data_IF_761961817220
#
_entry.id   IF_761961817220
#
_cell.length_a   1.000
_cell.length_b   1.000
_cell.length_c   1.000
_cell.angle_alpha   90.00
_cell.angle_beta   90.00
_cell.angle_gamma   90.00
#
_symmetry.space_group_name_H-M   'P 1'
#
loop_
_entity.id
_entity.type
_entity.pdbx_description
1 polymer ?
#
# COMPACT_ATOMS: atom_id res chain seq x y z
N UNK A 1 -19.70 21.68 16.08
CA UNK A 1 -19.08 21.25 17.10
C UNK A 1 -19.12 19.96 17.29
N UNK A 2 -17.91 19.64 17.69
CA UNK A 2 -17.54 17.92 17.94
C UNK A 2 -17.31 17.74 19.08
N UNK A 3 -18.16 16.69 19.63
CA UNK A 3 -17.80 15.68 21.00
C UNK A 3 -17.06 14.62 20.85
N UNK A 4 -15.84 14.62 22.11
CA UNK A 4 -15.17 13.50 22.29
C UNK A 4 -15.75 12.49 22.68
N UNK A 5 -16.10 11.50 21.88
CA UNK A 5 -16.57 9.79 22.05
C UNK A 5 -16.50 9.09 23.51
N UNK A 6 -15.08 9.55 24.29
CA UNK A 6 -14.66 8.85 25.02
C UNK A 6 -15.02 9.80 26.54
N UNK A 7 -15.73 10.90 26.83
CA UNK A 7 -15.58 11.30 27.89
C UNK A 7 -17.00 12.83 27.62
N UNK A 8 -17.72 12.38 26.46
CA UNK A 8 -18.49 14.07 25.99
C UNK A 8 -18.40 15.24 25.98
N UNK A 9 -16.64 15.83 26.40
CA UNK A 9 -16.87 17.06 26.53
C UNK A 9 -16.67 17.42 24.74
N UNK A 10 -17.23 18.98 24.63
CA UNK A 10 -16.90 19.65 23.73
C UNK A 10 -15.62 19.69 23.42
N UNK A 11 -15.43 19.48 21.82
CA UNK A 11 -14.38 19.56 21.34
C UNK A 11 -13.80 20.75 20.23
N UNK A 12 -12.77 21.70 20.44
CA UNK A 12 -12.73 22.52 19.27
C UNK A 12 -12.09 21.57 16.99
N UNK A 13 -12.95 22.29 16.51
CA UNK A 13 -12.72 21.56 15.00
C UNK A 13 -11.17 21.50 14.76
N UNK A 14 -10.45 21.86 15.45
CA UNK A 14 -8.73 21.74 15.32
C UNK A 14 -8.25 20.59 16.24
N UNK A 15 -8.91 20.25 17.66
CA UNK A 15 -8.00 19.55 18.20
C UNK A 15 -7.59 18.57 17.89
N UNK A 16 -6.24 18.00 18.21
CA UNK A 16 -6.04 16.51 18.07
C UNK A 16 -5.73 15.73 19.16
N UNK A 17 -6.25 16.08 20.60
CA UNK A 17 -6.12 15.71 21.74
C UNK A 17 -7.15 16.34 22.89
N UNK A 18 -7.95 15.16 23.19
CA UNK A 18 -9.37 15.97 24.00
C UNK A 18 -8.70 16.54 25.75
N UNK A 19 -9.00 17.76 25.82
CA UNK A 19 -8.21 18.41 26.66
C UNK A 19 -8.81 17.74 27.97
N UNK A 20 -9.77 16.93 27.95
CA UNK A 20 -10.28 16.78 29.45
C UNK A 20 -9.93 15.13 29.75
N UNK A 21 -9.53 14.26 28.51
CA UNK A 21 -9.50 12.95 29.03
C UNK A 21 -8.32 12.49 28.44
N UNK A 22 -7.57 13.22 27.48
CA UNK A 22 -6.89 13.27 26.77
C UNK A 22 -6.42 11.95 26.47
N UNK A 23 -7.62 11.90 25.75
CA UNK A 23 -7.52 10.49 24.23
C UNK A 23 -7.88 11.91 23.08
N UNK A 24 -6.56 10.99 22.43
CA UNK A 24 -6.49 11.23 21.11
C UNK A 24 -8.07 11.23 19.81
N UNK A 25 -8.30 12.66 19.90
CA UNK A 25 -9.91 12.57 19.27
C UNK A 25 -9.05 13.09 17.79
N UNK A 26 -8.83 12.31 17.02
CA UNK A 26 -8.34 12.01 15.71
C UNK A 26 -9.51 12.56 14.81
N UNK A 27 -9.92 13.73 14.10
CA UNK A 27 -9.48 13.10 12.53
C UNK A 27 -8.73 11.66 12.87
N UNK A 28 -9.35 11.13 12.34
CA UNK A 28 -8.52 10.11 11.14
C UNK A 28 -7.40 10.55 10.84
N UNK A 29 -6.24 10.96 11.04
CA UNK A 29 -5.25 11.35 10.23
C UNK A 29 -4.24 10.17 10.00
N UNK A 30 -5.25 9.77 8.75
CA UNK A 30 -4.58 9.17 7.71
C UNK A 30 -3.60 10.02 6.98
N UNK A 31 -2.43 10.45 7.42
CA UNK A 31 -1.73 11.08 6.97
C UNK A 31 -1.91 10.78 4.78
N UNK A 32 -2.47 11.97 4.81
CA UNK A 32 -2.48 12.53 3.47
C UNK A 32 -3.51 11.52 1.92
N UNK A 33 -4.77 11.28 3.23
CA UNK A 33 -5.73 10.72 2.75
C UNK A 33 -6.68 11.53 1.72
N UNK A 34 -5.98 11.57 0.17
CA UNK A 34 -7.08 12.46 -0.44
C UNK A 34 -8.41 12.52 -0.24
N UNK A 35 -9.17 13.81 -0.44
CA UNK A 35 -10.29 14.20 0.25
C UNK A 35 -11.36 13.82 -0.87
N UNK A 36 -11.19 12.97 -1.96
CA UNK A 36 -12.39 12.73 -2.54
C UNK A 36 -12.22 11.10 -2.51
N UNK A 37 -13.83 10.89 -1.97
CA UNK A 37 -14.30 9.02 -1.99
C UNK A 37 -14.00 8.58 -3.16
N UNK A 38 -12.80 7.50 -2.91
CA UNK A 38 -13.01 6.10 -3.52
C UNK A 38 -14.08 5.83 -4.14
N UNK A 39 -14.36 5.33 -5.62
CA UNK A 39 -15.36 4.04 -6.16
C UNK A 39 -15.42 3.21 -5.19
N UNK A 40 -14.11 2.64 -4.72
CA UNK A 40 -13.90 1.05 -4.11
C UNK A 40 -13.12 1.30 -2.81
N UNK A 41 -13.30 0.65 -1.68
CA UNK A 41 -12.76 0.19 -0.55
C UNK A 41 -11.07 0.56 -0.54
N UNK A 42 -10.16 1.35 0.19
CA UNK A 42 -8.72 1.49 -0.27
C UNK A 42 -8.59 0.47 0.15
N UNK A 43 -8.63 -0.42 0.71
CA UNK A 43 -7.67 -2.01 1.22
C UNK A 43 -7.86 -2.64 -0.43
N UNK A 44 -9.16 -2.88 -1.07
CA UNK A 44 -9.42 -3.49 -2.10
C UNK A 44 -9.07 -2.69 -3.20
N UNK A 45 -8.78 -1.65 -3.24
CA UNK A 45 -7.77 -0.59 -4.46
C UNK A 45 -6.66 -1.09 -4.17
N UNK A 46 -5.74 -1.36 -2.81
CA UNK A 46 -4.62 -1.63 -2.83
C UNK A 46 -4.23 -2.73 -2.88
N UNK A 47 -4.84 -4.08 -2.43
CA UNK A 47 -5.11 -5.04 -2.98
C UNK A 47 -5.02 -5.21 -4.46
N UNK A 48 -5.76 -4.67 -5.37
CA UNK A 48 -5.98 -4.78 -7.00
C UNK A 48 -4.91 -4.36 -7.29
N UNK A 49 -3.83 -3.11 -7.00
CA UNK A 49 -3.07 -3.23 -7.12
C UNK A 49 -1.50 -3.95 -7.59
N UNK A 50 -1.44 -5.36 -6.46
CA UNK A 50 -0.90 -6.28 -6.77
C UNK A 50 -0.93 -7.20 -8.18
N UNK A 51 -1.86 -6.74 -8.51
CA UNK A 51 -2.51 -6.98 -10.52
C UNK A 51 -1.59 -5.61 -11.28
N UNK A 52 -0.76 -6.32 -12.32
CA UNK A 52 -0.10 -5.13 -13.25
C UNK A 52 -1.06 -3.90 -14.07
N UNK A 53 -2.18 -5.05 -14.60
CA UNK A 53 -2.61 -3.79 -15.18
C UNK A 53 -3.78 -2.79 -14.05
N UNK A 54 -4.20 -3.03 -12.63
CA UNK A 54 -5.22 -2.18 -12.05
C UNK A 54 -3.80 -1.55 -11.39
N UNK A 55 -2.57 -1.71 -11.22
CA UNK A 55 -1.78 -0.77 -10.82
C UNK A 55 -1.17 0.21 -11.50
N UNK A 56 -1.91 -0.21 -12.90
CA UNK A 56 -0.67 0.80 -13.97
C UNK A 56 -2.35 1.72 -14.50
N UNK A 57 -3.36 1.25 -14.20
CA UNK A 57 -4.69 2.27 -13.99
C UNK A 57 -5.19 3.24 -13.07
N UNK A 58 -4.49 2.47 -12.26
CA UNK A 58 -4.74 3.73 -10.55
C UNK A 58 -3.84 4.53 -10.57
N UNK A 59 -2.54 4.61 -10.95
CA UNK A 59 -1.18 5.44 -10.94
C UNK A 59 -1.93 6.60 -12.26
N UNK A 60 -3.17 6.19 -13.42
CA UNK A 60 -3.65 7.27 -14.22
C UNK A 60 -4.83 7.81 -14.01
N UNK A 61 -5.57 7.49 -13.01
CA UNK A 61 -6.66 7.46 -13.03
C UNK A 61 -7.18 8.41 -11.37
N UNK A 62 -7.68 9.76 -11.28
CA UNK A 62 -8.35 10.13 -10.56
C UNK A 62 -9.36 9.59 -10.21
N UNK A 63 -9.97 9.14 -8.69
CA UNK A 63 -8.91 9.78 -7.68
C UNK A 63 -8.10 8.31 -6.94
N UNK A 64 -7.59 7.27 -7.85
CA UNK A 64 -6.74 6.36 -7.20
C UNK A 64 -5.21 7.23 -7.06
N UNK A 65 -5.09 7.59 -7.82
CA UNK A 65 -3.73 8.54 -8.20
C UNK A 65 -3.66 9.52 -7.30
N UNK A 66 -4.62 9.84 -6.86
CA UNK A 66 -4.16 11.15 -5.71
C UNK A 66 -3.94 10.75 -4.24
N UNK A 67 -4.79 9.13 -3.68
CA UNK A 67 -4.44 8.37 -3.04
C UNK A 67 -3.36 7.85 -2.16
N UNK A 68 -2.51 8.35 -1.54
CA UNK A 68 -1.42 8.01 -0.71
C UNK A 68 -1.11 6.29 -0.51
N UNK A 69 -2.20 5.73 -0.17
CA UNK A 69 -1.78 4.28 -0.03
C UNK A 69 -1.70 3.40 -1.24
N UNK A 70 -2.89 3.87 -1.72
CA UNK A 70 -3.26 2.75 -3.24
C UNK A 70 -1.87 3.15 -4.35
N UNK A 71 -1.42 4.62 -4.14
CA UNK A 71 -0.11 4.90 -4.65
C UNK A 71 0.91 3.60 -4.38
N UNK A 72 1.45 3.65 -3.25
CA UNK A 72 2.51 3.13 -2.30
C UNK A 72 2.45 1.81 -2.95
N UNK A 73 0.92 1.12 -2.87
CA UNK A 73 0.86 -0.12 -3.42
C UNK A 73 0.69 -0.81 -4.99
N UNK A 74 0.67 0.32 -5.82
CA UNK A 74 0.87 0.60 -6.94
C UNK A 74 2.45 0.93 -6.94
N UNK A 75 3.27 1.34 -6.94
CA UNK A 75 4.81 1.49 -6.93
C UNK A 75 5.82 0.28 -6.69
N UNK A 76 5.09 -0.02 -5.25
CA UNK A 76 5.68 -1.59 -4.56
C UNK A 76 5.68 -2.93 -5.71
N UNK A 77 4.48 -2.75 -5.93
CA UNK A 77 3.45 -3.79 -7.35
C UNK A 77 4.32 -3.82 -8.88
N UNK A 78 4.67 -2.90 -9.43
CA UNK A 78 5.36 -2.58 -9.87
C UNK A 78 6.72 -3.03 -9.90
N UNK A 79 7.85 -2.84 -9.09
CA UNK A 79 8.95 -2.77 -8.65
C UNK A 79 8.91 -4.60 -8.23
N UNK A 80 8.14 -4.58 -7.41
CA UNK A 80 7.95 -6.33 -7.46
C UNK A 80 7.85 -6.81 -9.03
N UNK A 81 6.89 -7.14 -9.35
CA UNK A 81 6.82 -7.29 -10.80
C UNK A 81 8.14 -7.47 -11.75
N UNK A 82 9.39 -6.17 -11.76
CA UNK A 82 10.42 -6.27 -12.04
C UNK A 82 11.05 -6.92 -11.87
N UNK A 83 11.75 -7.40 -10.46
CA UNK A 83 12.13 -8.12 -9.73
C UNK A 83 11.85 -9.21 -10.04
N UNK A 84 10.56 -9.64 -9.98
CA UNK A 84 10.64 -11.42 -10.60
C UNK A 84 10.47 -11.99 -11.44
N UNK A 85 11.07 -11.23 -12.41
CA UNK A 85 11.91 -11.47 -13.92
C UNK A 85 13.28 -11.75 -13.57
N UNK A 86 14.04 -11.70 -12.51
CA UNK A 86 15.22 -12.11 -12.17
C UNK A 86 15.23 -13.65 -12.04
N UNK A 87 14.37 -14.35 -11.30
CA UNK A 87 14.56 -15.51 -11.45
C UNK A 87 14.63 -16.63 -12.84
N UNK A 88 13.68 -15.64 -13.70
CA UNK A 88 13.51 -16.11 -15.10
C UNK A 88 14.70 -16.24 -15.60
N UNK A 89 16.20 -15.61 -15.54
CA UNK A 89 17.40 -15.55 -16.01
C UNK A 89 18.00 -16.97 -15.84
N UNK A 90 17.91 -17.51 -14.42
CA UNK A 90 17.99 -18.58 -13.83
C UNK A 90 17.87 -20.03 -14.67
N UNK A 91 16.56 -19.91 -15.81
CA UNK A 91 16.21 -21.23 -16.55
C UNK A 91 17.18 -20.88 -17.95
N UNK A 92 18.56 -20.26 -17.99
CA UNK A 92 19.72 -19.90 -19.04
C UNK A 92 21.04 -20.52 -17.86
N UNK A 93 20.20 -21.15 -16.98
CA UNK A 93 22.24 -22.05 -16.38
C UNK A 93 21.44 -23.59 -16.55
N UNK A 94 21.76 -24.46 -17.42
CA UNK A 94 21.45 -26.14 -17.41
C UNK A 94 22.17 -26.45 -16.13
N UNK A 95 20.50 -27.43 -15.77
CA UNK A 95 20.74 -27.95 -14.89
C UNK A 95 20.40 -27.36 -13.50
N UNK A 96 21.41 -26.43 -13.15
CA UNK A 96 20.92 -26.25 -11.93
C UNK A 96 19.67 -24.82 -12.26
N UNK A 97 19.35 -24.55 -13.20
CA UNK A 97 18.34 -23.06 -13.34
C UNK A 97 16.74 -24.32 -12.97
N UNK A 98 16.46 -25.58 -13.55
CA UNK A 98 15.30 -26.53 -13.53
C UNK A 98 15.13 -26.63 -11.81
N UNK A 99 15.64 -26.60 -10.98
CA UNK A 99 15.66 -26.87 -9.75
C UNK A 99 15.33 -25.57 -9.15
N UNK A 100 15.97 -24.41 -9.63
CA UNK A 100 16.06 -23.00 -8.44
C UNK A 100 15.70 -22.08 -8.96
N UNK A 101 14.96 -21.97 -10.37
CA UNK A 101 13.66 -21.36 -10.73
C UNK A 101 12.62 -21.77 -10.33
N UNK A 102 11.83 -22.66 -10.28
CA UNK A 102 10.55 -23.14 -9.22
C UNK A 102 11.07 -22.76 -8.23
N UNK A 103 11.89 -22.95 -7.44
CA UNK A 103 11.84 -22.35 -5.97
C UNK A 103 12.06 -21.11 -5.63
N UNK A 104 12.28 -20.52 -6.32
CA UNK A 104 12.60 -18.79 -6.63
C UNK A 104 11.16 -18.34 -6.92
N UNK A 105 10.01 -18.95 -7.81
CA UNK A 105 8.95 -18.55 -7.94
C UNK A 105 8.20 -18.91 -7.00
N UNK A 106 8.08 -20.09 -6.42
CA UNK A 106 7.19 -20.53 -5.09
C UNK A 106 7.78 -19.32 -4.04
N UNK A 107 8.92 -18.85 -4.53
CA UNK A 107 9.06 -18.15 -2.79
C UNK A 107 8.64 -16.67 -2.89
N UNK A 108 8.79 -16.00 -4.14
CA UNK A 108 8.19 -14.67 -4.57
C UNK A 108 6.86 -15.01 -4.71
N UNK A 109 6.28 -16.21 -5.06
CA UNK A 109 4.64 -15.97 -5.21
C UNK A 109 3.81 -16.07 -3.65
N UNK A 110 4.74 -16.45 -2.89
CA UNK A 110 4.53 -16.49 -1.24
C UNK A 110 4.60 -14.87 -0.71
N UNK A 111 5.36 -14.17 -1.08
CA UNK A 111 5.84 -13.27 -1.05
C UNK A 111 4.88 -12.36 -1.03
N UNK A 112 4.27 -12.38 -2.82
CA UNK A 112 3.02 -11.66 -3.31
C UNK A 112 1.60 -11.85 -2.70
N UNK A 113 1.16 -13.21 -2.26
CA UNK A 113 0.11 -13.35 -1.52
C UNK A 113 0.25 -12.71 -0.28
N UNK A 114 1.31 -13.24 0.60
CA UNK A 114 1.31 -12.19 1.82
C UNK A 114 1.65 -10.62 1.35
N UNK A 115 1.86 -9.49 0.58
CA UNK A 115 1.74 -8.13 0.31
C UNK A 115 0.40 -7.96 0.14
N UNK A 116 -0.48 -8.85 -0.64
CA UNK A 116 -1.94 -8.89 -1.09
C UNK A 116 -2.90 -9.05 0.35
N UNK A 117 -2.68 -10.23 0.56
CA UNK A 117 -3.39 -10.02 2.21
C UNK A 117 -3.08 -8.82 2.74
N UNK A 118 -1.97 -7.95 3.28
CA UNK A 118 -1.60 -6.86 4.50
C UNK A 118 -2.17 -5.60 3.36
N UNK A 119 -1.81 -5.38 2.13
CA UNK A 119 -2.58 -4.65 1.07
C UNK A 119 -4.65 -4.26 1.76
N UNK A 120 -4.80 -5.85 1.50
CA UNK A 120 -6.58 -5.52 1.75
C UNK A 120 -6.55 -5.78 3.31
N UNK A 121 -5.72 -5.25 4.89
CA UNK A 121 -6.05 -5.87 5.71
C UNK A 121 -5.71 -3.93 6.03
N UNK A 122 -5.30 -3.34 4.92
CA UNK A 122 -4.82 -1.67 4.99
C UNK A 122 -3.91 -1.51 5.61
N UNK A 123 -2.85 -2.17 6.09
CA UNK A 123 -0.94 -2.29 6.00
C UNK A 123 0.12 -1.85 4.92
N UNK A 124 0.31 -0.80 4.86
CA UNK A 124 1.50 -0.45 4.29
C UNK A 124 2.76 -1.46 4.74
N UNK A 125 2.98 -2.64 4.26
CA UNK A 125 3.80 -3.80 4.93
C UNK A 125 5.18 -3.34 3.49
N UNK A 126 6.20 -2.84 3.98
CA UNK A 126 7.13 -2.25 3.41
C UNK A 126 8.28 -3.26 2.92
N UNK A 127 8.22 -3.83 1.76
CA UNK A 127 9.62 -4.97 0.94
C UNK A 127 10.75 -4.32 1.75
N UNK A 128 11.67 -5.09 2.04
CA UNK A 128 13.19 -4.76 2.56
C UNK A 128 13.39 -4.66 0.88
N UNK A 129 14.20 -3.21 0.49
CA UNK A 129 14.82 -2.99 -0.64
C UNK A 129 14.34 -1.83 -1.68
N UNK A 130 12.33 -2.40 -1.78
CA UNK A 130 12.05 -1.66 -2.49
C UNK A 130 10.84 -1.04 -1.86
N UNK A 131 10.44 -0.94 -0.61
CA UNK A 131 9.29 -0.52 0.26
C UNK A 131 9.89 1.38 0.43
N UNK A 132 11.26 1.39 0.69
CA UNK A 132 11.29 2.87 0.71
C UNK A 132 11.00 3.68 -0.37
N UNK A 133 11.35 3.05 -1.49
CA UNK A 133 11.47 3.21 -2.98
C UNK A 133 10.23 3.61 -3.89
N UNK A 134 9.11 2.79 -2.97
CA UNK A 134 7.98 2.93 -3.42
C UNK A 134 7.42 4.17 -2.90
N UNK A 135 7.63 4.38 -1.39
CA UNK A 135 6.83 5.29 -1.02
C UNK A 135 7.98 6.52 -1.10
N UNK A 136 9.17 6.61 -1.14
CA UNK A 136 9.34 7.72 -1.55
C UNK A 136 8.67 8.51 -2.98
N UNK A 137 8.68 7.27 -3.89
CA UNK A 137 7.61 7.53 -5.62
C UNK A 137 6.46 7.90 -4.68
N UNK A 138 5.62 7.03 -4.18
CA UNK A 138 4.54 7.77 -3.48
C UNK A 138 3.94 8.92 -3.15
N UNK A 139 5.26 9.61 -2.60
CA UNK A 139 5.22 10.98 -2.19
C UNK A 139 5.58 11.98 -3.30
N UNK A 140 6.49 11.69 -4.05
CA UNK A 140 7.02 12.76 -4.72
C UNK A 140 5.99 12.71 -6.01
N UNK A 141 5.03 11.70 -6.24
CA UNK A 141 4.43 11.98 -7.51
C UNK A 141 2.97 12.53 -6.91
N UNK A 142 2.40 13.15 -5.86
CA UNK A 142 1.48 13.81 -5.48
C UNK A 142 1.16 15.40 -5.93
#
# INVERSE_FOLDING_TARGET
MAFCSGCGAALNDAASFCPRCGRQVGRATGAGRGTESLPINENVAGALSYFLIPAIVFLLIDPFRSNRFVRFHCFQSLAFAVISMIPRIALYVPVAGIFLWPALELALFVVWVILLIKAFQGQEFKLPLIGEWAEDQAIKSA
#
